data_IF_514253810561
#
_entry.id   IF_514253810561
#
_cell.length_a   1.000
_cell.length_b   1.000
_cell.length_c   1.000
_cell.angle_alpha   90.00
_cell.angle_beta   90.00
_cell.angle_gamma   90.00
#
_symmetry.space_group_name_H-M   'P 1'
#
loop_
_entity.id
_entity.type
_entity.pdbx_description
1 polymer ?
#
# COMPACT_ATOMS: atom_id res chain seq x y z
N UNK A 1 12.13 6.95 24.79
CA UNK A 1 11.38 5.75 26.04
C UNK A 1 12.53 5.15 26.93
N UNK A 2 13.78 5.21 26.12
CA UNK A 2 14.69 4.57 27.33
C UNK A 2 15.26 4.89 28.61
N UNK A 3 15.01 6.03 28.30
CA UNK A 3 15.64 6.74 30.00
C UNK A 3 14.29 7.03 30.73
N UNK A 4 13.24 6.72 30.55
CA UNK A 4 12.08 7.14 31.02
C UNK A 4 11.67 4.91 31.68
N UNK A 5 12.09 3.93 30.53
CA UNK A 5 12.20 2.82 30.94
C UNK A 5 13.47 3.00 32.39
N UNK A 6 14.66 3.35 32.37
CA UNK A 6 15.48 3.09 33.14
C UNK A 6 15.49 3.86 34.25
N UNK A 7 14.14 4.30 34.68
CA UNK A 7 13.36 5.11 36.13
C UNK A 7 13.62 6.74 36.21
N UNK A 8 14.15 7.08 35.14
CA UNK A 8 14.19 8.52 35.12
C UNK A 8 12.52 9.29 35.21
N UNK A 9 12.62 10.21 35.98
CA UNK A 9 11.13 10.75 36.83
C UNK A 9 10.43 11.42 35.25
N UNK A 10 9.25 11.68 35.30
CA UNK A 10 8.47 12.20 34.28
C UNK A 10 8.80 13.54 34.26
N UNK A 11 8.99 13.99 35.73
CA UNK A 11 9.32 15.36 35.62
C UNK A 11 10.59 16.17 35.14
N UNK A 12 11.66 15.02 35.75
CA UNK A 12 13.11 15.32 34.87
C UNK A 12 12.75 15.20 33.49
N UNK A 13 12.31 14.06 32.76
CA UNK A 13 12.05 13.79 31.20
C UNK A 13 11.44 15.33 30.88
N UNK A 14 10.32 16.16 31.26
CA UNK A 14 9.49 16.96 31.00
C UNK A 14 10.26 18.32 30.62
N UNK A 15 10.97 18.39 32.17
CA UNK A 15 12.33 19.66 32.03
C UNK A 15 13.21 19.27 30.94
N UNK A 16 14.21 17.92 30.58
CA UNK A 16 14.82 18.38 29.87
C UNK A 16 14.99 18.08 28.17
N UNK A 17 13.52 17.64 28.04
CA UNK A 17 13.17 17.32 26.50
C UNK A 17 12.06 18.53 26.37
N UNK A 18 11.79 19.54 27.32
CA UNK A 18 10.61 20.22 26.74
C UNK A 18 9.20 19.98 26.53
N UNK A 19 8.76 18.64 26.50
CA UNK A 19 7.65 18.06 26.50
C UNK A 19 6.87 17.86 27.74
N UNK A 20 5.50 17.80 27.74
CA UNK A 20 4.33 18.04 28.72
C UNK A 20 4.02 16.37 29.06
N UNK A 21 3.65 16.15 30.52
CA UNK A 21 3.53 14.78 31.04
C UNK A 21 2.57 13.78 29.92
N UNK A 22 1.51 14.60 29.42
CA UNK A 22 0.65 13.93 28.58
C UNK A 22 1.43 13.24 26.94
N UNK A 23 2.11 13.79 26.81
CA UNK A 23 3.30 13.32 25.32
C UNK A 23 4.28 12.28 26.06
N UNK A 24 4.73 12.08 27.32
CA UNK A 24 5.48 11.23 27.82
C UNK A 24 4.42 9.59 28.15
N UNK A 25 3.31 9.56 28.67
CA UNK A 25 3.14 8.97 29.01
C UNK A 25 2.20 8.24 27.50
N UNK A 26 1.60 8.94 26.51
CA UNK A 26 1.53 8.61 24.71
C UNK A 26 2.09 8.29 24.37
N UNK A 27 3.64 8.50 24.12
CA UNK A 27 4.67 8.20 23.96
C UNK A 27 4.85 6.51 24.46
N UNK A 28 4.93 6.46 26.46
CA UNK A 28 4.80 4.97 26.96
C UNK A 28 4.20 4.46 25.81
N UNK A 29 2.63 4.57 26.00
CA UNK A 29 1.64 3.35 25.88
C UNK A 29 2.04 3.50 24.10
N UNK A 30 2.37 3.82 22.91
CA UNK A 30 2.63 3.37 21.96
C UNK A 30 4.08 2.79 21.37
N UNK A 31 4.88 3.18 22.12
CA UNK A 31 6.53 2.62 22.07
C UNK A 31 7.05 2.27 23.26
N UNK A 32 6.59 2.16 24.34
CA UNK A 32 7.34 1.14 25.66
C UNK A 32 6.92 -0.06 25.51
N UNK A 33 8.20 -0.25 25.82
CA UNK A 33 8.72 -1.97 25.89
C UNK A 33 8.60 -2.84 24.10
N UNK A 34 8.84 -1.41 22.87
CA UNK A 34 9.29 -2.30 22.00
C UNK A 34 10.91 -1.61 21.67
N UNK A 35 11.71 -2.64 21.53
CA UNK A 35 13.01 -1.98 21.22
C UNK A 35 13.08 -1.08 19.64
N UNK A 36 14.11 -0.46 19.51
CA UNK A 36 14.79 0.56 18.77
C UNK A 36 14.61 -0.38 17.11
N UNK A 37 15.32 -1.79 17.10
CA UNK A 37 15.16 -2.54 15.93
C UNK A 37 13.80 -2.96 15.74
N UNK A 38 12.64 -3.21 16.16
CA UNK A 38 11.25 -3.48 16.43
C UNK A 38 10.74 -1.96 15.94
N UNK A 39 10.80 -1.20 15.94
CA UNK A 39 10.32 0.22 15.86
C UNK A 39 11.02 0.62 13.91
N UNK A 40 12.21 0.39 14.00
CA UNK A 40 13.02 0.33 12.60
C UNK A 40 11.80 -0.43 11.79
N UNK A 41 11.90 -1.98 11.71
CA UNK A 41 11.48 -3.13 10.93
C UNK A 41 9.62 -2.53 10.97
N UNK A 42 9.09 -2.12 12.01
CA UNK A 42 7.63 -1.92 11.72
C UNK A 42 7.69 -0.89 10.29
N UNK A 43 8.30 0.46 10.93
CA UNK A 43 8.49 1.36 9.64
C UNK A 43 8.53 0.44 8.33
N UNK A 44 9.75 -0.48 8.12
CA UNK A 44 10.16 -0.76 7.18
C UNK A 44 9.13 -1.65 6.46
N UNK A 45 8.30 -2.73 7.18
CA UNK A 45 6.96 -2.82 6.39
C UNK A 45 5.72 -2.08 6.34
N UNK A 46 5.21 -0.92 7.22
CA UNK A 46 4.45 -0.50 6.70
C UNK A 46 5.10 0.27 5.58
N UNK A 47 6.10 0.84 5.36
CA UNK A 47 6.82 1.45 3.88
C UNK A 47 6.51 0.36 2.33
N UNK A 48 6.50 -0.78 2.83
CA UNK A 48 6.57 -1.63 1.96
C UNK A 48 5.21 -2.86 1.91
N UNK A 49 4.13 -2.37 2.50
CA UNK A 49 2.91 -2.29 2.64
C UNK A 49 2.02 -1.35 1.64
N UNK A 50 2.73 -0.28 1.83
CA UNK A 50 2.13 1.11 1.38
C UNK A 50 2.27 0.63 -0.43
N UNK A 51 3.53 0.54 -0.45
CA UNK A 51 3.91 0.21 -2.02
C UNK A 51 3.58 -0.82 -2.47
N UNK A 52 3.08 -1.82 -1.94
CA UNK A 52 2.28 -2.96 -2.21
C UNK A 52 0.85 -2.73 -2.93
N UNK A 53 0.68 -2.05 -2.04
CA UNK A 53 -0.85 -1.88 -2.11
C UNK A 53 -1.01 -0.91 -3.64
N UNK A 54 0.00 0.09 -3.69
CA UNK A 54 -0.47 0.96 -4.97
C UNK A 54 -0.28 -0.16 -5.59
N UNK A 55 1.36 -0.83 -5.95
CA UNK A 55 1.29 -1.59 -6.79
C UNK A 55 -0.03 -2.38 -7.51
N UNK A 56 -0.69 -3.24 -6.50
CA UNK A 56 -1.48 -4.40 -6.92
C UNK A 56 -2.90 -3.43 -6.85
N UNK A 57 -3.00 -2.34 -6.90
CA UNK A 57 -3.58 -1.27 -7.28
C UNK A 57 -3.84 -0.98 -8.97
N UNK A 58 -2.77 -0.78 -9.50
CA UNK A 58 -2.43 -0.55 -10.76
C UNK A 58 -2.19 -1.42 -11.55
N UNK A 59 -1.78 -2.79 -11.02
CA UNK A 59 -1.79 -3.74 -11.81
C UNK A 59 -3.88 -4.38 -12.02
N UNK A 60 -3.97 -4.18 -11.06
CA UNK A 60 -5.67 -4.25 -11.24
C UNK A 60 -6.30 -3.40 -12.31
N UNK A 61 -6.01 -2.16 -12.18
CA UNK A 61 -6.53 -1.00 -13.08
C UNK A 61 -6.12 -1.56 -14.42
N UNK A 62 -4.76 -1.77 -14.74
CA UNK A 62 -4.21 -2.65 -15.94
C UNK A 62 -5.26 -3.96 -16.23
N UNK A 63 -5.14 -4.88 -15.55
CA UNK A 63 -6.05 -6.36 -15.81
C UNK A 63 -7.46 -5.90 -16.31
N UNK A 64 -8.45 -4.72 -15.75
CA UNK A 64 -9.22 -4.51 -15.84
C UNK A 64 -9.78 -3.64 -17.31
N UNK A 65 -8.31 -3.10 -17.37
CA UNK A 65 -8.68 -1.75 -18.62
C UNK A 65 -8.54 -2.94 -19.70
N UNK A 66 -7.14 -4.13 -19.82
CA UNK A 66 -7.08 -5.51 -20.68
C UNK A 66 -8.40 -6.28 -21.05
N UNK A 67 -8.89 -6.41 -19.99
CA UNK A 67 -9.84 -7.42 -20.33
C UNK A 67 -11.14 -6.51 -20.54
N UNK A 68 -11.35 -5.35 -20.47
CA UNK A 68 -12.56 -4.79 -20.98
C UNK A 68 -12.28 -4.72 -22.88
N UNK A 69 -10.61 -4.29 -22.87
CA UNK A 69 -10.31 -4.16 -24.36
C UNK A 69 -10.71 -5.69 -24.98
N UNK A 70 -10.35 -6.92 -24.38
CA UNK A 70 -10.58 -8.17 -24.84
C UNK A 70 -11.61 -8.66 -25.02
N UNK A 71 -13.08 -7.70 -24.32
CA UNK A 71 -14.47 -8.21 -24.15
C UNK A 71 -15.32 -7.01 -25.26
N UNK A 72 -13.94 -6.15 -25.42
CA UNK A 72 -14.45 -5.04 -26.88
C UNK A 72 -14.35 -5.69 -28.84
N UNK A 73 -13.19 -6.04 -27.95
CA UNK A 73 -12.54 -6.96 -29.55
C UNK A 73 -13.85 -8.33 -29.70
N UNK A 74 -14.02 -9.25 -29.12
CA UNK A 74 -15.00 -10.51 -28.85
C UNK A 74 -16.17 -9.82 -29.27
N UNK A 75 -16.89 -8.97 -28.79
CA UNK A 75 -18.43 -8.23 -29.07
C UNK A 75 -18.05 -7.48 -30.52
N UNK A 76 -16.62 -6.75 -30.88
CA UNK A 76 -16.51 -6.64 -31.79
C UNK A 76 -16.72 -7.62 -33.32
N UNK A 77 -15.85 -8.43 -33.01
CA UNK A 77 -15.75 -9.70 -33.94
C UNK A 77 -17.00 -10.80 -34.10
N UNK A 78 -18.02 -10.75 -32.83
CA UNK A 78 -19.54 -11.19 -33.06
C UNK A 78 -20.28 -10.71 -33.38
N UNK A 79 -20.16 -9.06 -33.64
CA UNK A 79 -20.84 -8.08 -33.95
C UNK A 79 -20.56 -8.13 -35.90
N UNK A 80 -19.31 -8.58 -35.95
CA UNK A 80 -19.27 -8.26 -37.18
C UNK A 80 -19.13 -9.95 -38.47
N UNK A 81 -20.20 -10.44 -37.89
CA UNK A 81 -20.61 -11.78 -38.64
C UNK A 81 -20.90 -11.51 -40.39
N UNK A 82 -20.18 -12.33 -40.93
CA UNK A 82 -20.58 -12.93 -42.13
C UNK A 82 -20.33 -11.95 -43.32
N UNK A 83 -18.94 -11.34 -43.70
CA UNK A 83 -18.71 -10.85 -45.12
C UNK A 83 -18.51 -12.68 -45.49
N UNK A 84 -19.52 -13.41 -46.56
CA UNK A 84 -19.03 -14.30 -47.43
C UNK A 84 -18.33 -13.96 -48.50
N UNK A 85 -17.00 -14.47 -48.36
CA UNK A 85 -16.37 -13.89 -49.75
C UNK A 85 -16.50 -15.01 -50.20
N UNK A 86 -17.73 -15.12 -51.20
CA UNK A 86 -17.35 -15.67 -52.55
C UNK A 86 -16.55 -15.59 -53.35
N UNK A 87 -15.67 -16.88 -53.80
CA UNK A 87 -15.11 -16.83 -54.11
C UNK A 87 -15.14 -16.49 -56.20
N UNK A 88 -14.31 -15.68 -56.50
CA UNK A 88 -14.86 -15.02 -58.34
C UNK A 88 -14.71 -16.21 -59.13
N UNK A 89 -15.02 -17.38 -59.31
CA UNK A 89 -14.70 -17.95 -60.76
C UNK A 89 -14.10 -17.21 -61.61
N UNK A 90 -13.50 -17.17 -61.95
CA UNK A 90 -12.64 -17.49 -63.08
C UNK A 90 -12.73 -17.95 -64.35
N UNK A 91 -13.61 -17.71 -65.18
CA UNK A 91 -13.59 -18.50 -66.87
C UNK A 91 -12.55 -17.91 -67.44
#
# INVERSE_FOLDING_TARGET
MKEFEAGVSVADLCRTHGVGDASIYNWKARFGGMDVSEARRLKALEDEDTRLKRLLADAMLDNAALKDLVGRDAVYLAGSGARSHRPVARR
#
